data_IF_235302124260
#
_entry.id   IF_235302124260
#
_cell.length_a   1.000
_cell.length_b   1.000
_cell.length_c   1.000
_cell.angle_alpha   90.00
_cell.angle_beta   90.00
_cell.angle_gamma   90.00
#
_symmetry.space_group_name_H-M   'P 1'
#
loop_
_entity.id
_entity.type
_entity.pdbx_description
1 polymer ?
#
# COMPACT_ATOMS: atom_id res chain seq x y z
N UNK A 1 24.72 -57.03 -22.98
CA UNK A 1 24.84 -55.74 -23.32
C UNK A 1 23.09 -55.41 -23.16
N UNK A 2 22.82 -54.44 -21.96
CA UNK A 2 21.33 -54.07 -21.20
C UNK A 2 21.53 -52.75 -20.49
N UNK A 3 21.86 -51.88 -21.20
CA UNK A 3 22.18 -50.42 -20.49
C UNK A 3 20.51 -49.77 -19.60
N UNK A 4 21.03 -50.22 -18.46
CA UNK A 4 19.51 -48.99 -17.69
C UNK A 4 20.05 -47.72 -17.77
N UNK A 5 19.10 -46.86 -17.78
CA UNK A 5 19.42 -45.49 -17.84
C UNK A 5 18.53 -44.88 -16.39
N UNK A 6 19.04 -44.36 -15.49
CA UNK A 6 18.62 -43.90 -14.33
C UNK A 6 17.68 -41.90 -15.11
N UNK A 7 16.54 -41.89 -14.77
CA UNK A 7 15.44 -40.99 -15.24
C UNK A 7 15.23 -40.43 -13.91
N UNK A 8 16.37 -39.09 -13.65
CA UNK A 8 16.16 -38.85 -11.89
C UNK A 8 15.88 -36.88 -12.60
N UNK A 9 14.76 -36.60 -12.48
CA UNK A 9 13.77 -35.15 -12.83
C UNK A 9 14.48 -33.58 -12.13
N UNK A 10 15.39 -33.30 -13.15
CA UNK A 10 15.18 -31.62 -12.87
C UNK A 10 13.69 -30.77 -12.37
N UNK A 11 13.74 -30.79 -11.00
CA UNK A 11 12.80 -29.17 -10.89
C UNK A 11 13.23 -28.54 -9.43
N UNK A 12 14.63 -27.82 -10.10
CA UNK A 12 15.27 -26.66 -8.79
C UNK A 12 13.64 -25.55 -9.47
N UNK A 13 12.23 -25.83 -8.80
CA UNK A 13 11.22 -24.49 -8.50
C UNK A 13 12.18 -23.67 -7.85
N UNK A 14 12.15 -22.59 -8.93
CA UNK A 14 12.45 -21.17 -8.80
C UNK A 14 11.07 -20.48 -7.92
N UNK A 15 11.63 -20.40 -6.06
CA UNK A 15 10.92 -19.97 -5.40
C UNK A 15 11.03 -18.53 -5.51
N UNK A 16 9.96 -18.17 -6.26
CA UNK A 16 9.78 -16.46 -6.80
C UNK A 16 9.40 -16.05 -5.53
N UNK A 17 10.13 -15.41 -4.86
CA UNK A 17 9.89 -14.26 -3.62
C UNK A 17 9.07 -13.33 -4.51
N UNK A 18 7.92 -13.32 -4.16
CA UNK A 18 6.54 -12.58 -4.41
C UNK A 18 7.19 -11.72 -3.38
N UNK A 19 8.06 -10.52 -3.55
CA UNK A 19 8.14 -9.20 -2.56
C UNK A 19 6.45 -8.66 -3.01
N UNK A 20 5.93 -8.35 -1.54
CA UNK A 20 4.35 -7.76 -1.47
C UNK A 20 4.78 -6.28 -2.36
N UNK A 21 4.52 -6.13 -3.75
CA UNK A 21 4.28 -5.15 -4.47
C UNK A 21 3.80 -3.99 -3.59
N UNK A 22 4.72 -3.28 -2.37
CA UNK A 22 4.66 -2.30 -1.52
C UNK A 22 4.57 -1.13 -2.48
N UNK A 23 3.43 -0.37 -2.91
CA UNK A 23 3.55 0.76 -4.07
C UNK A 23 4.42 1.34 -3.59
N UNK A 24 5.42 1.71 -5.10
CA UNK A 24 6.59 3.42 -4.41
C UNK A 24 6.05 4.14 -3.65
N UNK A 25 4.96 4.67 -3.54
CA UNK A 25 4.16 5.71 -3.26
C UNK A 25 4.24 5.94 -1.53
N UNK A 26 4.22 4.16 -1.28
CA UNK A 26 5.02 3.88 0.52
C UNK A 26 6.27 4.73 0.66
N UNK A 27 7.19 4.40 -0.14
CA UNK A 27 8.57 4.51 0.49
C UNK A 27 9.01 6.15 0.56
N UNK A 28 8.62 7.17 0.33
CA UNK A 28 8.79 8.38 0.82
C UNK A 28 7.73 8.42 2.01
N UNK A 29 6.54 7.72 1.98
CA UNK A 29 6.07 7.60 3.80
C UNK A 29 6.68 6.94 4.46
N UNK A 30 7.60 6.21 3.94
CA UNK A 30 8.15 4.98 5.02
C UNK A 30 9.18 5.47 5.19
N UNK A 31 10.03 6.59 4.76
CA UNK A 31 11.29 7.07 5.71
C UNK A 31 11.16 8.43 5.98
N UNK A 32 11.04 8.23 7.43
CA UNK A 32 11.00 9.44 8.59
C UNK A 32 12.42 9.95 8.23
N UNK A 33 12.26 11.02 8.26
CA UNK A 33 13.73 12.21 7.44
C UNK A 33 14.66 11.58 6.88
N UNK A 34 14.44 11.55 5.52
CA UNK A 34 15.34 12.23 4.39
C UNK A 34 15.31 13.40 3.97
N UNK A 35 16.77 14.27 3.76
CA UNK A 35 16.75 15.58 4.27
C UNK A 35 16.57 16.14 3.03
N UNK A 36 16.27 17.37 3.07
CA UNK A 36 15.35 18.60 2.48
C UNK A 36 16.48 19.35 1.44
N UNK A 37 16.65 18.32 0.05
CA UNK A 37 17.70 18.41 -0.91
C UNK A 37 16.62 17.78 -2.57
N UNK A 38 15.78 18.52 -2.95
CA UNK A 38 15.48 18.37 -4.15
C UNK A 38 14.18 18.79 -4.28
N UNK A 39 14.15 19.98 -4.45
CA UNK A 39 12.84 21.61 -4.47
C UNK A 39 13.36 21.82 -5.80
N UNK A 40 13.51 21.28 -7.25
CA UNK A 40 13.16 21.68 -8.27
C UNK A 40 12.85 20.56 -9.50
N UNK A 41 11.89 20.29 -9.27
CA UNK A 41 11.25 20.52 -10.82
C UNK A 41 9.86 20.48 -10.79
N UNK A 42 9.18 21.28 -11.37
CA UNK A 42 7.64 21.59 -11.51
C UNK A 42 6.99 21.40 -12.64
N UNK A 43 7.03 19.57 -12.45
CA UNK A 43 6.22 19.24 -13.62
C UNK A 43 4.89 18.95 -12.83
N UNK A 44 4.38 19.60 -14.27
CA UNK A 44 2.55 18.82 -14.20
C UNK A 44 2.23 17.78 -13.67
N UNK A 45 0.57 17.91 -12.86
CA UNK A 45 0.97 17.02 -11.71
C UNK A 45 0.62 15.21 -11.90
N UNK A 46 1.81 14.61 -12.29
CA UNK A 46 1.68 12.96 -13.28
C UNK A 46 0.48 12.18 -12.50
N UNK A 47 -0.21 11.20 -13.12
CA UNK A 47 -1.05 10.60 -13.19
C UNK A 47 -0.74 9.73 -11.49
N UNK A 48 0.80 9.83 -11.40
CA UNK A 48 1.09 9.22 -9.53
C UNK A 48 0.93 9.89 -8.89
N UNK A 49 0.60 11.45 -8.90
CA UNK A 49 0.08 12.68 -7.48
C UNK A 49 -1.30 12.27 -7.24
N UNK A 50 -1.71 12.26 -8.82
CA UNK A 50 -3.92 12.02 -8.53
C UNK A 50 -4.15 10.46 -7.48
N UNK A 51 -2.78 9.65 -7.92
CA UNK A 51 -3.14 8.33 -7.13
C UNK A 51 -2.76 8.10 -5.98
N UNK A 52 -1.62 8.41 -5.87
CA UNK A 52 -1.07 8.98 -4.24
C UNK A 52 -2.04 9.77 -3.09
N UNK A 53 -3.15 10.65 -3.94
CA UNK A 53 -3.60 11.62 -3.17
C UNK A 53 -4.86 10.74 -2.76
N UNK A 54 -5.26 9.72 -3.86
CA UNK A 54 -6.05 9.14 -3.65
C UNK A 54 -5.91 7.83 -2.61
N UNK A 55 -4.81 7.29 -2.94
CA UNK A 55 -4.35 6.35 -1.04
C UNK A 55 -4.27 7.27 0.20
N UNK A 56 -4.07 8.04 0.24
CA UNK A 56 -3.66 8.94 1.51
C UNK A 56 -5.23 9.00 1.72
N UNK A 57 -6.20 9.58 1.10
CA UNK A 57 -7.52 9.65 1.39
C UNK A 57 -8.28 8.26 1.75
N UNK A 58 -8.00 7.11 1.13
CA UNK A 58 -8.53 6.28 1.85
C UNK A 58 -8.16 5.90 3.13
N UNK A 59 -6.35 5.93 3.07
CA UNK A 59 -6.00 5.67 4.50
C UNK A 59 -6.45 6.61 5.52
N UNK A 60 -6.63 7.60 5.25
CA UNK A 60 -7.38 8.68 6.51
C UNK A 60 -8.83 8.24 6.68
N UNK A 61 -9.27 8.40 5.86
CA UNK A 61 -10.32 7.43 6.45
C UNK A 61 -10.77 6.17 7.02
N UNK A 62 -9.61 5.33 6.78
CA UNK A 62 -9.29 4.40 7.76
C UNK A 62 -8.85 4.50 9.21
N UNK A 63 -8.65 5.71 9.23
CA UNK A 63 -8.07 6.30 10.33
C UNK A 63 -9.24 6.77 11.39
N UNK A 64 -10.09 7.46 10.85
CA UNK A 64 -11.57 8.01 11.50
C UNK A 64 -12.30 6.94 11.57
N UNK A 65 -12.21 5.76 11.27
CA UNK A 65 -12.99 4.27 11.96
C UNK A 65 -11.66 3.49 11.46
N UNK A 66 -10.99 3.55 12.57
CA UNK A 66 -10.22 2.38 12.71
C UNK A 66 -10.34 1.35 13.22
N UNK A 67 -11.54 1.37 14.41
CA UNK A 67 -11.71 0.24 15.27
C UNK A 67 -12.27 -0.54 14.26
N UNK A 68 -13.50 -0.03 13.67
CA UNK A 68 -14.37 -1.15 12.82
C UNK A 68 -13.29 -1.47 11.44
N UNK A 69 -12.51 -0.92 10.98
CA UNK A 69 -11.76 -1.28 10.14
C UNK A 69 -10.80 -2.37 10.88
N UNK A 70 -9.84 -2.79 11.93
CA UNK A 70 -9.42 -3.56 12.47
C UNK A 70 -10.30 -4.66 12.61
N UNK A 71 -11.59 -4.51 13.25
CA UNK A 71 -12.64 -5.45 13.14
C UNK A 71 -12.93 -6.46 12.18
N UNK A 72 -12.83 -5.51 11.19
CA UNK A 72 -13.51 -6.00 9.60
C UNK A 72 -12.32 -6.82 9.05
N UNK A 73 -10.99 -6.64 9.53
CA UNK A 73 -9.59 -7.31 9.34
C UNK A 73 -9.28 -8.52 9.90
N UNK A 74 -9.58 -8.63 11.26
CA UNK A 74 -9.36 -9.58 12.01
C UNK A 74 -10.67 -10.47 12.02
N UNK A 75 -12.19 -9.94 11.51
CA UNK A 75 -12.81 -11.15 10.78
C UNK A 75 -13.06 -12.07 9.81
N UNK A 76 -12.01 -11.62 8.78
CA UNK A 76 -11.71 -11.66 7.75
C UNK A 76 -10.96 -13.01 7.68
N UNK A 77 -11.85 -14.37 6.90
CA UNK A 77 -10.81 -15.86 7.05
C UNK A 77 -9.08 -15.84 6.14
N UNK A 78 -9.57 -14.37 5.09
CA UNK A 78 -8.12 -14.67 4.36
C UNK A 78 -7.82 -13.18 3.60
N UNK A 79 -6.56 -12.64 3.59
CA UNK A 79 -6.43 -11.37 2.82
C UNK A 79 -7.33 -10.46 1.58
N UNK A 80 -7.59 -11.38 0.47
CA UNK A 80 -8.80 -10.95 -0.23
C UNK A 80 -10.32 -11.16 0.33
N UNK A 81 -10.60 -11.36 1.70
CA UNK A 81 -12.17 -11.16 1.51
C UNK A 81 -11.55 -9.89 2.73
N UNK A 82 -10.72 -9.80 3.56
CA UNK A 82 -10.22 -8.18 4.33
C UNK A 82 -10.51 -7.23 2.97
N UNK A 83 -9.91 -7.26 2.31
CA UNK A 83 -9.47 -6.32 1.12
C UNK A 83 -10.97 -6.11 0.28
N UNK A 84 -11.96 -6.84 -0.10
CA UNK A 84 -13.35 -7.00 -0.41
C UNK A 84 -14.17 -6.06 0.94
N UNK A 85 -14.26 -6.20 2.00
CA UNK A 85 -14.78 -6.13 3.12
C UNK A 85 -14.66 -4.50 3.53
N UNK A 86 -13.25 -4.15 3.43
CA UNK A 86 -12.69 -2.76 3.61
C UNK A 86 -13.24 -1.92 2.50
N UNK A 87 -13.08 -2.63 1.41
CA UNK A 87 -13.55 -1.68 0.17
C UNK A 87 -15.13 -1.54 -0.01
N UNK A 88 -15.74 -2.16 0.72
CA UNK A 88 -17.59 -2.06 0.67
C UNK A 88 -17.45 -1.23 1.97
N UNK A 89 -16.78 -1.25 3.17
CA UNK A 89 -16.93 -0.18 4.59
C UNK A 89 -16.34 0.95 4.13
N UNK A 90 -15.66 1.34 3.50
CA UNK A 90 -14.79 2.94 3.12
C UNK A 90 -14.99 3.36 1.83
N UNK A 91 -16.11 2.44 0.66
CA UNK A 91 -16.93 2.89 -0.24
C UNK A 91 -15.33 3.14 -1.03
N UNK A 92 -14.49 2.80 -1.20
CA UNK A 92 -12.96 3.24 -1.95
C UNK A 92 -12.86 1.79 -2.87
N UNK A 93 -11.85 1.66 -3.83
CA UNK A 93 -11.54 1.47 -5.44
C UNK A 93 -10.94 -0.05 -4.22
N UNK A 94 -10.43 -0.77 -5.27
CA UNK A 94 -10.34 -2.00 -5.13
C UNK A 94 -8.26 -2.32 -4.70
N UNK A 95 -7.87 -1.25 -5.03
CA UNK A 95 -6.35 -0.46 -4.55
C UNK A 95 -6.26 0.49 -3.68
N UNK A 96 -7.55 0.90 -3.41
CA UNK A 96 -7.20 1.98 -2.07
C UNK A 96 -7.33 0.84 -0.75
N UNK A 97 -8.45 -0.34 -1.18
CA UNK A 97 -8.38 -0.91 -0.13
C UNK A 97 -7.57 -1.61 0.32
N UNK A 98 -6.76 -2.10 -0.91
CA UNK A 98 -5.33 -3.29 -1.02
C UNK A 98 -4.95 -2.17 0.20
N UNK A 99 -4.43 -1.34 -0.30
CA UNK A 99 -3.06 -0.10 0.54
C UNK A 99 -3.52 -0.16 1.67
N UNK A 100 -4.75 -0.04 2.42
CA UNK A 100 -5.45 -0.01 4.08
C UNK A 100 -4.89 -1.34 4.15
N UNK A 101 -5.30 -2.24 3.81
CA UNK A 101 -4.86 -3.96 4.17
C UNK A 101 -3.58 -4.27 4.60
N UNK A 102 -2.88 -3.65 3.45
CA UNK A 102 -1.49 -3.80 3.76
C UNK A 102 -0.71 -2.80 4.65
N UNK A 103 -1.17 -1.85 4.78
CA UNK A 103 -0.49 -1.32 6.01
C UNK A 103 -0.12 -1.63 7.31
N UNK A 104 1.20 -1.79 8.08
CA UNK A 104 1.82 -2.35 8.85
C UNK A 104 0.84 -1.80 10.41
N UNK A 105 0.28 -2.80 11.06
CA UNK A 105 0.35 -2.45 12.14
C UNK A 105 0.19 -1.08 13.00
N UNK A 106 1.56 -1.24 13.20
CA UNK A 106 2.80 -0.16 14.06
C UNK A 106 2.87 1.25 13.62
N UNK A 107 1.40 1.32 12.08
CA UNK A 107 1.73 2.83 11.21
C UNK A 107 0.07 3.35 11.74
N UNK A 108 -0.82 2.35 12.52
CA UNK A 108 -2.00 2.75 12.52
C UNK A 108 -1.48 4.05 14.29
N UNK A 109 -1.17 4.98 14.23
CA UNK A 109 -0.58 5.59 15.45
C UNK A 109 -1.12 7.07 14.76
N UNK A 110 -1.60 7.56 15.61
CA UNK A 110 -1.92 9.60 15.49
C UNK A 110 -1.32 10.20 14.71
N UNK A 111 0.23 10.08 15.21
CA UNK A 111 1.58 10.47 14.35
C UNK A 111 1.61 10.19 13.10
N UNK A 112 1.42 9.15 12.62
CA UNK A 112 1.13 8.51 11.45
C UNK A 112 0.44 9.23 10.51
N UNK A 113 -1.00 9.37 10.87
CA UNK A 113 -2.28 10.25 10.63
C UNK A 113 -1.94 11.51 10.03
N UNK A 114 -1.34 12.43 11.32
CA UNK A 114 -1.23 13.79 11.11
C UNK A 114 -0.04 14.06 10.15
N UNK A 115 1.07 13.09 9.74
CA UNK A 115 1.76 13.33 9.02
C UNK A 115 1.29 12.69 7.03
N UNK A 116 0.20 11.98 7.58
CA UNK A 116 -0.46 11.70 6.38
C UNK A 116 -1.56 12.83 5.74
N UNK A 117 -2.25 13.38 7.22
CA UNK A 117 -2.87 14.54 6.66
C UNK A 117 -2.36 15.19 6.05
N UNK A 118 -0.69 16.06 6.62
CA UNK A 118 -0.36 16.85 6.24
C UNK A 118 -0.15 16.89 4.50
N UNK A 119 0.57 15.44 4.37
CA UNK A 119 0.91 15.55 3.08
C UNK A 119 0.09 15.57 2.20
N UNK A 120 -1.34 15.25 2.41
CA UNK A 120 -2.29 15.09 1.43
C UNK A 120 -2.87 16.58 1.38
N UNK A 121 -3.03 17.64 1.92
CA UNK A 121 -3.06 18.62 2.02
C UNK A 121 -1.87 19.26 1.37
N UNK A 122 -0.49 19.27 1.09
CA UNK A 122 0.30 19.12 0.34
C UNK A 122 0.16 19.08 -1.30
N UNK A 123 -0.37 17.49 -1.05
CA UNK A 123 -0.59 17.63 -2.50
C UNK A 123 -1.40 17.77 -3.27
N UNK A 124 -2.47 18.18 -2.41
CA UNK A 124 -4.02 19.01 -3.19
C UNK A 124 -3.32 20.44 -3.40
N UNK A 125 -2.54 20.88 -2.89
CA UNK A 125 -2.69 22.42 -3.12
C UNK A 125 -1.56 22.50 -4.38
N UNK A 126 -0.83 21.38 -4.65
CA UNK A 126 0.11 21.26 -5.48
C UNK A 126 -0.85 20.52 -7.06
N UNK A 127 -1.76 20.32 -6.58
CA UNK A 127 -2.57 19.49 -8.22
C UNK A 127 -3.58 21.16 -8.61
N UNK A 128 -4.01 21.49 -7.72
CA UNK A 128 -4.64 22.85 -7.80
C UNK A 128 -3.87 24.08 -8.66
N UNK A 129 -2.86 23.98 -8.61
CA UNK A 129 -2.28 25.02 -8.99
C UNK A 129 -1.56 24.63 -10.38
#
# INVERSE_FOLDING_TARGET
>A
MTMTLPVTSTRLSTRRRTRPVVPALWRQVVRGGAREEDRAVQLEPDRSAYTQLEIYDAVLAAFDRRDEVLDVIAAAPDRHTAVRRVRALLAVSQGQAAAVVDLPLHRFTTGTRDRMRLRATELRKALIR
#
